data_IF_124023673215
#
_entry.id   IF_124023673215
#
_cell.length_a   1.000
_cell.length_b   1.000
_cell.length_c   1.000
_cell.angle_alpha   90.00
_cell.angle_beta   90.00
_cell.angle_gamma   90.00
#
_symmetry.space_group_name_H-M   'P 1'
#
loop_
_entity.id
_entity.type
_entity.pdbx_description
1 polymer ?
#
# COMPACT_ATOMS: atom_id res chain seq x y z
N UNK A 1 18.71 39.49 -8.31
CA UNK A 1 18.75 38.40 -9.28
C UNK A 1 19.12 37.37 -8.43
N UNK A 2 18.46 36.74 -7.66
CA UNK A 2 18.73 35.17 -6.76
C UNK A 2 18.08 34.55 -7.09
N UNK A 3 18.34 33.71 -8.08
CA UNK A 3 18.09 32.39 -8.54
C UNK A 3 18.37 31.57 -7.80
N UNK A 4 18.08 31.18 -6.71
CA UNK A 4 18.18 29.48 -5.40
C UNK A 4 18.05 28.80 -6.78
N UNK A 5 19.23 27.73 -6.64
CA UNK A 5 18.76 26.70 -7.52
C UNK A 5 17.61 25.60 -6.97
N UNK A 6 16.48 25.45 -7.52
CA UNK A 6 14.98 24.71 -7.26
C UNK A 6 16.32 23.25 -7.51
N UNK A 7 16.43 23.29 -6.17
CA UNK A 7 16.88 21.72 -5.96
C UNK A 7 15.77 20.61 -6.04
N UNK A 8 15.97 19.66 -6.90
CA UNK A 8 15.26 18.32 -6.93
C UNK A 8 15.11 17.94 -5.56
N UNK A 9 14.90 18.98 -4.11
CA UNK A 9 14.56 18.37 -3.38
C UNK A 9 13.51 17.43 -3.10
N UNK A 10 13.77 15.93 -2.69
CA UNK A 10 12.64 15.36 -2.14
C UNK A 10 11.87 15.76 -0.83
N UNK A 11 10.46 15.52 -0.26
CA UNK A 11 10.47 16.01 0.85
C UNK A 11 9.96 14.42 1.95
N UNK A 12 11.24 14.05 2.40
CA UNK A 12 11.13 12.65 3.05
C UNK A 12 9.82 12.56 4.21
N UNK A 13 9.72 14.11 4.80
CA UNK A 13 8.60 13.96 5.58
C UNK A 13 7.14 13.72 4.98
N UNK A 14 6.52 14.51 3.68
CA UNK A 14 5.54 14.23 3.22
C UNK A 14 5.64 12.46 2.60
N UNK A 15 6.50 12.04 2.12
CA UNK A 15 6.70 10.13 2.27
C UNK A 15 6.35 9.93 3.08
N UNK A 16 6.61 9.48 4.47
CA UNK A 16 6.94 9.21 5.51
C UNK A 16 5.37 9.38 5.39
N UNK A 17 4.49 10.33 5.64
CA UNK A 17 3.00 10.76 6.25
C UNK A 17 2.18 9.59 4.40
N UNK A 18 2.43 9.60 3.46
CA UNK A 18 1.56 8.84 2.68
C UNK A 18 2.34 7.52 2.97
N UNK A 19 3.84 6.90 3.36
CA UNK A 19 3.72 5.64 3.64
C UNK A 19 2.80 4.90 5.19
N UNK A 20 2.57 6.18 6.18
CA UNK A 20 1.69 6.06 6.94
C UNK A 20 0.18 5.75 6.82
N UNK A 21 -0.30 6.61 5.85
CA UNK A 21 -2.09 6.75 4.56
C UNK A 21 -1.59 5.44 4.45
N UNK A 22 -1.04 4.98 3.59
CA UNK A 22 -1.20 3.73 2.83
C UNK A 22 -0.62 2.60 3.73
N UNK A 23 -0.46 2.25 4.93
CA UNK A 23 -0.62 1.57 5.76
C UNK A 23 -1.56 0.98 6.35
N UNK A 24 -2.17 2.41 6.81
CA UNK A 24 -3.68 2.17 7.41
C UNK A 24 -4.62 1.93 6.10
N UNK A 25 -4.21 2.26 5.25
CA UNK A 25 -5.25 1.81 4.27
C UNK A 25 -5.34 0.20 3.95
N UNK A 26 -3.94 -0.28 3.80
CA UNK A 26 -4.18 -1.55 3.58
C UNK A 26 -4.31 -2.57 4.56
N UNK A 27 -4.10 -2.07 6.05
CA UNK A 27 -4.67 -2.59 7.48
C UNK A 27 -5.89 -2.46 6.76
N UNK A 28 -6.77 -1.82 6.50
CA UNK A 28 -8.67 -1.30 6.47
C UNK A 28 -9.17 -2.61 5.51
N UNK A 29 -8.20 -2.53 4.53
CA UNK A 29 -8.16 -3.22 3.06
C UNK A 29 -8.56 -4.59 3.43
N UNK A 30 -7.84 -5.03 4.39
CA UNK A 30 -7.29 -6.38 5.08
C UNK A 30 -8.39 -6.57 5.82
N UNK A 31 -8.68 -6.06 6.72
CA UNK A 31 -10.07 -6.51 7.47
C UNK A 31 -11.22 -6.37 6.94
N UNK A 32 -11.77 -5.64 6.11
CA UNK A 32 -13.15 -5.81 5.11
C UNK A 32 -13.13 -7.11 4.69
N UNK A 33 -11.41 -7.26 3.60
CA UNK A 33 -11.73 -8.59 2.52
C UNK A 33 -11.77 -9.87 3.25
N UNK A 34 -11.15 -9.80 5.09
CA UNK A 34 -11.66 -10.95 5.72
C UNK A 34 -13.11 -11.23 6.42
N UNK A 35 -13.72 -9.79 6.21
CA UNK A 35 -15.20 -9.83 7.00
C UNK A 35 -15.90 -10.59 5.62
N UNK A 36 -15.41 -9.91 4.77
CA UNK A 36 -15.93 -10.14 3.39
C UNK A 36 -16.34 -11.74 2.97
N UNK A 37 -14.98 -12.34 2.80
CA UNK A 37 -14.62 -13.99 2.88
C UNK A 37 -15.74 -14.73 4.25
N UNK A 38 -15.53 -13.92 5.69
CA UNK A 38 -16.27 -14.84 6.61
C UNK A 38 -17.57 -14.74 5.94
N UNK A 39 -18.30 -13.79 5.80
CA UNK A 39 -19.43 -13.73 5.37
C UNK A 39 -19.92 -14.63 4.47
N UNK A 40 -19.33 -14.60 3.00
CA UNK A 40 -19.36 -15.79 1.86
C UNK A 40 -19.72 -17.05 2.43
N UNK A 41 -18.45 -17.63 3.21
CA UNK A 41 -18.35 -18.73 3.68
C UNK A 41 -19.81 -19.12 4.17
N UNK A 42 -20.28 -18.45 5.09
CA UNK A 42 -21.30 -19.21 6.27
C UNK A 42 -22.83 -18.87 4.99
N UNK A 43 -22.87 -18.54 3.93
CA UNK A 43 -23.55 -18.93 2.67
C UNK A 43 -23.12 -19.96 1.95
N UNK A 44 -23.48 -21.61 2.51
CA UNK A 44 -23.29 -22.65 1.79
C UNK A 44 -23.65 -22.92 0.26
N UNK A 45 -25.01 -22.54 0.27
CA UNK A 45 -25.85 -22.32 -0.71
C UNK A 45 -26.29 -21.10 -0.84
N UNK A 46 -26.22 -20.07 -1.33
CA UNK A 46 -27.06 -18.38 -1.40
C UNK A 46 -28.23 -18.31 -2.34
N UNK A 47 -28.01 -19.78 -3.55
CA UNK A 47 -28.87 -19.74 -4.35
C UNK A 47 -29.85 -20.86 -4.50
N UNK A 48 -29.18 -21.69 -3.43
CA UNK A 48 -30.22 -23.26 -2.97
C UNK A 48 -29.89 -24.07 -3.81
N UNK A 49 -29.88 -25.80 -3.86
CA UNK A 49 -29.45 -26.36 -4.57
C UNK A 49 -30.47 -27.26 -5.45
N UNK A 50 -31.45 -26.30 -5.91
CA UNK A 50 -32.19 -26.30 -7.27
C UNK A 50 -31.59 -26.59 -8.15
N UNK A 51 -32.12 -26.92 -9.16
CA UNK A 51 -31.05 -27.23 -10.82
C UNK A 51 -31.46 -25.55 -10.97
N UNK A 52 -31.96 -24.63 -11.04
CA UNK A 52 -31.56 -23.07 -11.19
C UNK A 52 -30.36 -22.52 -10.26
N UNK A 53 -30.72 -22.82 -8.63
CA UNK A 53 -29.68 -22.57 -8.05
C UNK A 53 -28.45 -23.20 -8.36
N UNK A 54 -28.16 -24.60 -8.94
CA UNK A 54 -27.12 -24.66 -8.94
C UNK A 54 -26.45 -24.45 -11.18
N UNK A 55 -27.47 -23.56 -11.41
CA UNK A 55 -26.95 -23.09 -12.42
C UNK A 55 -26.76 -21.55 -12.26
N UNK A 56 -26.94 -20.88 -11.58
CA UNK A 56 -26.69 -20.19 -11.46
C UNK A 56 -25.26 -19.92 -10.42
N UNK A 57 -25.26 -20.84 -9.49
CA UNK A 57 -23.83 -20.80 -8.75
C UNK A 57 -23.02 -21.25 -9.50
N UNK A 58 -22.88 -22.10 -10.81
CA UNK A 58 -22.22 -22.45 -11.90
C UNK A 58 -21.70 -20.83 -12.86
N UNK A 59 -22.77 -20.24 -13.05
CA UNK A 59 -22.15 -19.14 -13.84
C UNK A 59 -21.72 -17.90 -13.18
N UNK A 60 -22.28 -18.04 -12.16
CA UNK A 60 -21.09 -16.28 -11.22
C UNK A 60 -20.41 -16.92 -10.28
N UNK A 61 -19.73 -18.23 -9.69
CA UNK A 61 -18.86 -18.51 -8.86
C UNK A 61 -17.57 -18.18 -9.65
N UNK A 62 -17.37 -18.57 -10.58
CA UNK A 62 -15.57 -18.28 -11.25
C UNK A 62 -15.43 -16.73 -11.12
N UNK A 63 -16.45 -15.92 -12.01
CA UNK A 63 -16.39 -14.25 -11.80
C UNK A 63 -16.21 -13.44 -10.21
N UNK A 64 -17.04 -14.14 -9.05
CA UNK A 64 -17.00 -14.30 -8.21
C UNK A 64 -15.69 -14.31 -7.33
N UNK A 65 -15.06 -15.57 -7.36
CA UNK A 65 -13.97 -15.92 -7.17
C UNK A 65 -13.02 -15.36 -7.33
N UNK A 66 -12.93 -14.60 -8.47
CA UNK A 66 -11.94 -13.15 -9.35
C UNK A 66 -12.08 -12.11 -8.54
N UNK A 67 -13.03 -11.60 -8.93
CA UNK A 67 -13.20 -10.48 -7.82
C UNK A 67 -12.92 -10.98 -6.47
N UNK A 68 -13.17 -11.92 -5.55
CA UNK A 68 -12.36 -11.89 -4.23
C UNK A 68 -10.75 -11.85 -3.93
N UNK A 69 -10.35 -12.81 -5.50
CA UNK A 69 -8.47 -12.77 -5.47
C UNK A 69 -8.11 -11.45 -5.62
N UNK A 70 -9.02 -11.05 -6.35
CA UNK A 70 -8.10 -9.72 -6.53
C UNK A 70 -8.21 -8.36 -5.54
N UNK A 71 -9.59 -8.60 -4.58
CA UNK A 71 -9.46 -7.64 -3.35
C UNK A 71 -8.85 -8.67 -2.73
N UNK A 72 -8.67 -9.68 -2.19
CA UNK A 72 -7.06 -10.41 -1.59
C UNK A 72 -5.91 -9.61 -1.84
N UNK A 73 -5.45 -9.86 -2.86
CA UNK A 73 -4.14 -8.94 -3.31
C UNK A 73 -4.20 -7.56 -3.05
N UNK A 74 -4.85 -6.83 -3.00
CA UNK A 74 -5.15 -5.31 -2.73
C UNK A 74 -4.36 -4.86 -1.77
N UNK A 75 -4.47 -5.22 -0.41
CA UNK A 75 -3.57 -5.06 1.08
C UNK A 75 -2.33 -4.77 0.81
N UNK A 76 -1.71 -6.19 0.11
CA UNK A 76 -1.01 -6.55 0.28
C UNK A 76 0.03 -5.36 -1.12
N UNK A 77 -0.34 -5.01 -1.85
CA UNK A 77 -0.14 -3.64 -3.00
C UNK A 77 0.31 -2.44 -2.34
N UNK A 78 -1.05 -2.01 -1.54
CA UNK A 78 -1.31 -1.11 -0.96
C UNK A 78 0.40 -0.99 0.29
N UNK A 79 0.58 -1.99 1.08
CA UNK A 79 1.82 -2.47 2.15
C UNK A 79 3.17 -2.14 1.01
N UNK A 80 2.88 -2.87 -0.13
CA UNK A 80 4.40 -2.66 -0.76
C UNK A 80 4.69 -0.87 -1.20
N UNK A 81 3.50 -0.40 -1.79
CA UNK A 81 3.82 1.29 -1.79
C UNK A 81 4.23 1.68 -0.35
N UNK A 82 3.77 1.48 0.25
CA UNK A 82 3.72 1.77 1.95
C UNK A 82 5.52 2.15 1.88
N UNK A 83 5.56 0.91 1.67
CA UNK A 83 7.45 0.23 2.10
C UNK A 83 7.94 0.74 1.11
N UNK A 84 7.98 1.06 0.09
CA UNK A 84 8.27 1.95 -0.79
C UNK A 84 8.82 3.54 -0.96
N UNK A 85 7.76 4.26 -0.16
CA UNK A 85 8.01 5.32 0.14
C UNK A 85 8.79 5.29 1.47
N UNK A 86 8.41 5.18 2.20
CA UNK A 86 9.09 4.73 3.26
C UNK A 86 10.74 4.70 3.60
N UNK A 87 11.35 3.55 2.54
CA UNK A 87 12.33 3.27 2.10
C UNK A 87 13.00 4.60 1.51
N UNK A 88 12.49 5.00 0.47
CA UNK A 88 12.88 6.41 -0.21
C UNK A 88 13.06 7.50 0.93
N UNK A 89 12.35 7.55 1.34
CA UNK A 89 12.40 8.95 2.90
C UNK A 89 13.29 8.40 3.59
N UNK A 90 14.13 7.39 3.74
CA UNK A 90 15.03 7.26 4.39
C UNK A 90 16.41 7.30 3.90
N UNK A 91 16.43 6.85 2.49
CA UNK A 91 17.34 7.07 1.94
C UNK A 91 17.70 8.11 1.41
N UNK A 92 16.68 9.46 1.36
CA UNK A 92 17.07 10.74 1.08
C UNK A 92 17.78 11.88 2.87
N UNK A 93 17.02 10.86 3.78
CA UNK A 93 17.44 11.40 5.40
C UNK A 93 19.08 11.47 5.06
N UNK A 94 19.19 10.04 5.38
CA UNK A 94 20.58 9.33 5.08
C UNK A 94 21.85 10.00 3.97
N UNK A 95 21.06 10.28 2.92
CA UNK A 95 21.97 11.48 2.00
C UNK A 95 21.76 12.87 2.40
N UNK A 96 21.23 13.44 3.15
CA UNK A 96 21.47 15.05 3.66
C UNK A 96 22.33 14.82 4.98
N UNK A 97 22.56 13.70 5.91
CA UNK A 97 22.75 13.71 6.81
C UNK A 97 24.57 13.24 6.34
N UNK A 98 24.55 12.37 5.33
CA UNK A 98 25.99 11.75 5.03
C UNK A 98 26.69 13.05 4.27
N UNK A 99 25.87 13.97 3.42
CA UNK A 99 26.18 15.72 3.24
C UNK A 99 26.76 16.66 4.11
N UNK A 100 25.75 17.07 4.98
CA UNK A 100 25.99 17.66 5.94
C UNK A 100 27.52 17.45 7.06
N UNK A 101 27.60 16.18 7.19
CA UNK A 101 28.49 15.92 8.02
C UNK A 101 30.09 15.76 7.37
N UNK A 102 30.01 15.55 5.96
CA UNK A 102 30.65 16.06 4.87
C UNK A 102 31.31 17.59 5.26
N UNK A 103 30.36 18.17 5.47
CA UNK A 103 30.60 19.65 5.17
C UNK A 103 30.72 20.38 6.45
N UNK A 104 30.44 19.62 7.38
CA UNK A 104 31.21 20.33 8.80
C UNK A 104 32.52 19.46 8.98
N UNK A 105 32.74 18.65 8.37
CA UNK A 105 33.85 18.36 8.66
C UNK A 105 35.47 18.55 7.30
N UNK A 106 35.06 19.31 6.55
CA UNK A 106 35.80 20.54 6.16
C UNK A 106 35.70 21.60 6.91
N UNK A 107 34.72 22.22 7.74
CA UNK A 107 34.40 23.91 7.69
C UNK A 107 35.34 23.87 8.86
N UNK A 108 35.55 22.41 10.05
CA UNK A 108 36.16 22.03 11.07
C UNK A 108 37.94 22.52 10.96
N UNK A 109 38.09 22.23 9.71
CA UNK A 109 39.73 22.25 9.05
C UNK A 109 40.42 23.21 8.74
N UNK A 110 39.66 24.64 8.80
CA UNK A 110 39.99 25.73 8.91
C UNK A 110 40.21 26.75 10.05
#
# INVERSE_FOLDING_TARGET
MNGGVAGFGADPQRLLSHAAELEALSGRARRLVAELRDALSESAQPWGADEVGRSFSQTHAGPADEILRSLDALPDRLGEVATSFSQAASAYQDADEEAADGIGGIGSVG
#
